data_IF_737656745965
#
_entry.id   IF_737656745965
#
_cell.length_a   1.000
_cell.length_b   1.000
_cell.length_c   1.000
_cell.angle_alpha   90.00
_cell.angle_beta   90.00
_cell.angle_gamma   90.00
#
_symmetry.space_group_name_H-M   'P 1'
#
loop_
_entity.id
_entity.type
_entity.pdbx_description
1 polymer ?
#
# COMPACT_ATOMS: atom_id res chain seq x y z
N UNK A 1 -25.66 -54.41 30.25
CA UNK A 1 -25.99 -53.32 29.43
C UNK A 1 -24.88 -52.29 29.72
N UNK A 2 -23.79 -52.97 28.91
CA UNK A 2 -22.67 -51.82 28.74
C UNK A 2 -22.52 -50.68 27.58
N UNK A 3 -22.67 -49.54 28.14
CA UNK A 3 -22.40 -48.42 26.81
C UNK A 3 -21.01 -48.07 26.69
N UNK A 4 -20.73 -48.26 25.24
CA UNK A 4 -19.64 -47.66 24.95
C UNK A 4 -19.81 -46.68 24.45
N UNK A 5 -18.91 -45.68 25.19
CA UNK A 5 -19.04 -44.47 24.48
C UNK A 5 -17.53 -44.43 23.52
N UNK A 6 -18.19 -44.26 22.20
CA UNK A 6 -16.94 -43.92 21.23
C UNK A 6 -16.91 -42.52 21.21
N UNK A 7 -15.36 -42.13 21.57
CA UNK A 7 -14.49 -41.36 21.38
C UNK A 7 -14.63 -40.90 19.99
N UNK A 8 -15.24 -40.15 19.06
CA UNK A 8 -14.86 -39.91 17.64
C UNK A 8 -13.32 -38.63 18.22
N UNK A 9 -12.23 -39.52 17.34
CA UNK A 9 -10.90 -38.46 17.06
C UNK A 9 -11.67 -37.65 15.51
N UNK A 10 -11.50 -36.40 16.00
CA UNK A 10 -11.46 -35.38 15.18
C UNK A 10 -10.06 -35.26 14.75
N UNK A 11 -9.87 -35.87 13.81
CA UNK A 11 -8.46 -35.48 13.10
C UNK A 11 -8.37 -34.88 12.53
N UNK A 12 -7.79 -33.40 13.37
CA UNK A 12 -7.55 -32.23 12.49
C UNK A 12 -5.96 -32.46 11.16
N UNK A 13 -6.71 -32.15 9.87
CA UNK A 13 -6.27 -32.50 8.83
C UNK A 13 -5.22 -31.32 9.33
N UNK A 14 -3.70 -31.34 8.60
CA UNK A 14 -2.60 -30.33 9.31
C UNK A 14 -2.51 -29.48 7.52
N UNK A 15 -3.85 -28.49 8.11
CA UNK A 15 -4.31 -27.36 6.92
C UNK A 15 -2.76 -26.32 7.22
N UNK A 16 -2.15 -26.73 6.42
CA UNK A 16 -0.80 -25.64 5.87
C UNK A 16 -1.14 -24.60 5.51
N UNK A 17 -1.38 -23.52 6.08
CA UNK A 17 -1.73 -22.11 5.72
C UNK A 17 -0.81 -21.82 4.58
N UNK A 18 -1.26 -22.07 3.54
CA UNK A 18 -0.03 -21.18 2.30
C UNK A 18 -0.80 -19.51 2.52
N UNK A 19 0.70 -19.11 2.10
CA UNK A 19 0.73 -17.55 2.19
C UNK A 19 -0.32 -17.14 1.23
N UNK A 20 -0.06 -15.99 1.14
CA UNK A 20 -1.03 -15.04 0.44
C UNK A 20 -1.55 -13.56 0.91
N UNK A 21 -2.69 -12.81 0.23
CA UNK A 21 -3.28 -12.11 0.49
C UNK A 21 -4.38 -11.80 0.90
N UNK A 22 -4.96 -11.45 2.37
CA UNK A 22 -6.31 -11.77 2.67
C UNK A 22 -7.05 -10.21 2.99
N UNK A 23 -8.06 -9.64 3.03
CA UNK A 23 -8.85 -8.47 3.43
C UNK A 23 -9.79 -9.31 4.72
N UNK A 24 -9.43 -8.45 6.14
CA UNK A 24 -10.42 -8.88 7.22
C UNK A 24 -11.81 -8.57 6.67
N UNK A 25 -12.53 -8.94 7.39
CA UNK A 25 -13.93 -9.14 7.47
C UNK A 25 -14.89 -7.88 7.30
N UNK A 26 -13.95 -6.88 8.16
CA UNK A 26 -14.85 -5.75 9.20
C UNK A 26 -14.58 -4.33 7.47
N UNK A 27 -13.56 -4.91 6.77
CA UNK A 27 -13.21 -4.03 5.57
C UNK A 27 -13.78 -3.32 5.16
N UNK A 28 -14.39 -2.47 4.87
CA UNK A 28 -16.07 -2.30 3.93
C UNK A 28 -15.48 -2.52 2.53
N UNK A 29 -17.28 -2.81 2.17
CA UNK A 29 -17.09 -3.20 0.35
C UNK A 29 -16.42 -1.97 -0.35
N UNK A 30 -16.82 -0.82 0.07
CA UNK A 30 -16.36 0.28 -0.93
C UNK A 30 -14.87 0.25 -1.25
N UNK A 31 -14.57 0.39 0.65
CA UNK A 31 -12.99 0.16 0.76
C UNK A 31 -12.10 -0.70 -0.30
N UNK A 32 -12.52 -2.50 0.00
CA UNK A 32 -11.90 -3.59 -1.02
C UNK A 32 -12.38 -3.29 -2.69
N UNK A 33 -13.60 -2.91 -2.78
CA UNK A 33 -13.77 -2.46 -4.57
C UNK A 33 -13.34 -1.20 -4.71
N UNK A 34 -12.28 0.15 -3.85
CA UNK A 34 -12.06 0.80 -4.67
C UNK A 34 -10.23 0.23 -4.89
N UNK A 35 -9.88 -0.34 -3.84
CA UNK A 35 -8.59 -1.09 -3.85
C UNK A 35 -8.13 -2.36 -5.14
N UNK A 36 -9.71 -3.08 -5.28
CA UNK A 36 -9.75 -3.99 -6.11
C UNK A 36 -9.21 -2.78 -7.77
N UNK A 37 -10.02 -1.76 -7.87
CA UNK A 37 -10.18 -1.09 -8.93
C UNK A 37 -8.89 -0.77 -9.64
N UNK A 38 -8.30 -0.22 -8.27
CA UNK A 38 -6.71 0.88 -8.33
C UNK A 38 -5.88 -0.18 -8.95
N UNK A 39 -5.85 -1.50 -8.16
CA UNK A 39 -4.92 -2.76 -8.70
C UNK A 39 -4.96 -3.68 -9.91
N UNK A 40 -6.48 -3.10 -10.57
CA UNK A 40 -6.92 -3.93 -11.82
C UNK A 40 -6.09 -2.78 -13.24
N UNK A 41 -5.89 -1.18 -12.70
CA UNK A 41 -5.66 -0.34 -13.52
C UNK A 41 -4.14 -0.27 -13.36
N UNK A 42 -3.15 -0.69 -12.07
CA UNK A 42 -1.84 -0.49 -12.14
C UNK A 42 -1.58 -2.09 -12.85
N UNK A 43 -2.21 -3.03 -12.41
CA UNK A 43 -1.43 -4.46 -12.85
C UNK A 43 -1.57 -4.63 -14.10
N UNK A 44 -3.12 -3.99 -14.78
CA UNK A 44 -3.45 -4.27 -15.90
C UNK A 44 -4.43 -6.12 -15.61
N UNK A 45 -4.29 -6.81 -14.86
CA UNK A 45 -5.31 -7.86 -14.61
C UNK A 45 -6.36 -7.30 -14.71
N UNK A 46 -7.17 -8.75 -15.73
CA UNK A 46 -8.34 -8.29 -15.16
C UNK A 46 -9.53 -9.75 -14.22
N UNK A 47 -10.34 -8.95 -13.68
CA UNK A 47 -10.78 -9.81 -12.30
C UNK A 47 -10.26 -9.85 -11.21
N UNK A 48 -9.60 -9.14 -10.76
CA UNK A 48 -9.40 -9.36 -9.11
C UNK A 48 -10.49 -8.98 -8.55
N UNK A 49 -10.07 -10.19 -7.63
CA UNK A 49 -11.45 -10.15 -6.34
C UNK A 49 -10.87 -10.80 -5.04
N UNK A 50 -11.49 -10.10 -3.90
CA UNK A 50 -11.68 -10.97 -2.99
C UNK A 50 -12.68 -12.22 -3.03
N UNK A 51 -12.43 -13.10 -2.30
CA UNK A 51 -13.12 -14.30 -2.40
C UNK A 51 -13.94 -14.44 -1.33
N UNK A 52 -15.25 -15.28 -0.79
CA UNK A 52 -15.52 -14.99 0.34
C UNK A 52 -15.20 -14.99 1.94
N UNK A 53 -13.87 -16.33 1.75
CA UNK A 53 -12.97 -16.44 2.63
C UNK A 53 -12.05 -15.27 2.96
N UNK A 54 -12.04 -14.20 2.28
CA UNK A 54 -11.03 -12.65 2.11
C UNK A 54 -9.93 -12.96 1.35
N UNK A 55 -9.77 -14.03 0.51
CA UNK A 55 -8.40 -14.29 -0.05
C UNK A 55 -8.72 -13.24 -1.60
N UNK A 56 -7.21 -12.97 -1.65
CA UNK A 56 -7.21 -11.59 -3.03
C UNK A 56 -7.01 -13.21 -3.95
N UNK A 57 -7.96 -13.20 -5.05
CA UNK A 57 -7.53 -13.47 -6.24
C UNK A 57 -7.12 -13.11 -7.62
N UNK A 58 -6.62 -13.34 -8.78
CA UNK A 58 -6.61 -12.55 -9.97
C UNK A 58 -6.16 -13.87 -10.83
N UNK A 59 -6.88 -13.61 -12.27
CA UNK A 59 -6.17 -14.20 -13.19
C UNK A 59 -5.29 -13.75 -14.24
N UNK A 60 -3.96 -13.90 -14.09
CA UNK A 60 -2.71 -13.48 -15.00
C UNK A 60 -3.06 -13.83 -16.45
N UNK A 61 -3.90 -14.96 -17.06
CA UNK A 61 -4.16 -15.02 -18.14
C UNK A 61 -4.83 -14.15 -19.50
N UNK A 62 -5.56 -12.85 -18.64
CA UNK A 62 -6.33 -11.62 -19.72
C UNK A 62 -5.41 -10.81 -18.64
N UNK A 63 -4.44 -9.80 -19.48
CA UNK A 63 -4.23 -8.95 -19.52
C UNK A 63 -4.94 -7.66 -20.46
N UNK A 64 -5.02 -6.29 -19.18
CA UNK A 64 -5.27 -5.26 -20.30
C UNK A 64 -4.28 -4.08 -20.00
N UNK A 65 -3.04 -3.96 -20.50
CA UNK A 65 -2.03 -3.07 -20.08
C UNK A 65 -1.63 -3.39 -19.06
N UNK A 66 -1.12 -2.22 -18.70
CA UNK A 66 -0.52 -1.96 -16.83
C UNK A 66 0.61 -2.55 -16.72
N UNK A 67 1.24 -2.35 -15.88
CA UNK A 67 2.95 -2.88 -15.14
C UNK A 67 3.07 -3.75 -14.90
N UNK A 68 4.17 -5.08 -15.72
CA UNK A 68 4.77 -6.13 -15.73
C UNK A 68 5.02 -6.07 -14.26
N UNK A 69 6.06 -5.11 -13.51
CA UNK A 69 6.72 -4.73 -12.10
C UNK A 69 5.23 -5.10 -11.06
N UNK A 70 4.84 -4.38 -11.50
CA UNK A 70 3.67 -4.60 -10.54
C UNK A 70 2.74 -5.73 -10.50
N UNK A 71 2.49 -6.56 -11.74
CA UNK A 71 2.06 -8.29 -11.72
C UNK A 71 2.80 -8.66 -10.93
N UNK A 72 4.48 -8.55 -11.14
CA UNK A 72 5.26 -9.58 -10.81
C UNK A 72 5.39 -9.46 -9.78
N UNK A 73 5.47 -8.38 -8.34
CA UNK A 73 5.33 -8.00 -6.87
C UNK A 73 4.15 -8.72 -6.45
N UNK A 74 2.97 -8.58 -7.54
CA UNK A 74 1.46 -9.24 -6.77
C UNK A 74 1.17 -10.25 -7.22
N UNK A 75 2.16 -11.33 -7.64
CA UNK A 75 1.80 -12.62 -7.88
C UNK A 75 3.33 -12.95 -6.80
N UNK A 76 4.20 -12.68 -6.70
CA UNK A 76 5.34 -12.81 -5.93
C UNK A 76 4.28 -13.24 -4.27
N UNK A 77 3.26 -11.88 -4.21
CA UNK A 77 2.79 -12.38 -3.02
C UNK A 77 1.35 -13.16 -2.84
N UNK A 78 0.98 -13.31 -3.70
CA UNK A 78 -0.17 -14.09 -4.12
C UNK A 78 0.64 -15.75 -3.60
N UNK A 79 1.76 -16.15 -4.34
CA UNK A 79 2.09 -17.55 -4.06
C UNK A 79 3.73 -17.84 -3.06
N UNK A 80 3.95 -16.25 -2.43
CA UNK A 80 5.01 -17.01 -1.50
C UNK A 80 4.42 -17.33 -0.17
N UNK A 81 4.84 -17.26 0.85
CA UNK A 81 4.90 -18.12 1.99
C UNK A 81 4.46 -17.26 3.15
N UNK A 82 4.44 -15.67 2.63
CA UNK A 82 4.50 -14.60 4.03
C UNK A 82 2.64 -14.64 3.88
N UNK A 83 1.73 -15.05 4.71
CA UNK A 83 0.39 -14.28 5.38
C UNK A 83 0.39 -12.73 5.23
N UNK A 84 -0.24 -12.20 4.34
CA UNK A 84 -0.74 -10.78 4.22
C UNK A 84 -1.77 -10.31 4.57
N UNK A 85 -2.39 -9.90 5.62
CA UNK A 85 -3.56 -9.20 5.75
C UNK A 85 -3.90 -8.08 6.08
N UNK A 86 -5.08 -7.31 5.05
CA UNK A 86 -5.17 -6.18 5.16
C UNK A 86 -6.14 -5.62 5.77
N UNK A 87 -6.22 -4.61 6.64
CA UNK A 87 -6.72 -4.03 7.86
C UNK A 87 -7.24 -2.73 7.14
N UNK A 88 -8.70 -2.24 7.41
CA UNK A 88 -8.75 -0.81 7.28
C UNK A 88 -8.30 -0.21 8.67
N UNK A 89 -7.54 1.35 8.09
CA UNK A 89 -7.15 2.36 9.07
C UNK A 89 -7.66 3.73 9.64
N UNK A 90 -8.57 3.71 8.51
CA UNK A 90 -9.63 5.32 8.33
C UNK A 90 -9.82 5.66 9.47
N UNK A 91 -9.85 5.00 10.91
CA UNK A 91 -10.11 5.58 11.92
C UNK A 91 -8.94 5.69 12.66
N UNK A 92 -7.70 5.93 12.30
CA UNK A 92 -6.59 5.63 12.97
C UNK A 92 -5.77 6.67 13.24
N UNK A 93 -4.95 7.35 14.12
CA UNK A 93 -4.68 8.80 14.00
C UNK A 93 -2.66 8.30 13.91
N UNK A 94 -2.52 7.06 13.98
CA UNK A 94 -1.65 6.68 13.94
C UNK A 94 -0.95 5.95 12.69
N UNK A 95 -1.78 5.63 11.92
CA UNK A 95 -1.56 5.57 9.99
C UNK A 95 -1.49 6.99 9.38
N UNK A 96 -0.58 7.10 8.75
CA UNK A 96 -0.58 7.86 7.81
C UNK A 96 -0.63 7.17 6.55
N UNK A 97 -1.75 7.24 5.64
CA UNK A 97 -1.92 6.42 4.16
C UNK A 97 -1.69 5.07 4.52
N UNK A 98 -0.44 4.26 4.42
CA UNK A 98 -0.11 3.09 4.34
C UNK A 98 0.64 2.92 5.47
N UNK A 99 0.54 1.71 6.17
CA UNK A 99 1.55 0.91 7.01
C UNK A 99 1.62 -0.67 6.96
N UNK A 100 2.68 -1.22 7.27
CA UNK A 100 2.80 -2.55 7.18
C UNK A 100 3.72 -2.94 8.64
N UNK A 101 2.97 -4.06 9.16
CA UNK A 101 3.56 -4.26 10.67
C UNK A 101 3.55 -5.83 10.42
N UNK A 102 4.58 -6.13 11.62
CA UNK A 102 4.81 -7.45 11.66
C UNK A 102 3.19 -7.93 12.41
N UNK A 103 2.81 -9.23 12.01
CA UNK A 103 1.20 -9.78 12.62
C UNK A 103 1.46 -11.49 13.47
N UNK A 104 0.58 -11.60 14.44
CA UNK A 104 0.43 -12.50 14.98
C UNK A 104 -1.08 -13.70 14.64
N UNK A 105 -0.49 -14.93 14.28
CA UNK A 105 -1.71 -15.56 14.53
C UNK A 105 -1.58 -16.13 16.11
N UNK A 106 -2.87 -15.64 16.62
CA UNK A 106 -3.12 -15.62 17.97
C UNK A 106 -3.42 -17.72 18.30
N UNK A 107 -4.33 -18.14 17.71
CA UNK A 107 -4.69 -19.61 17.49
C UNK A 107 -4.03 -20.74 17.04
N UNK A 108 -2.67 -20.29 16.23
CA UNK A 108 -1.81 -21.22 15.80
C UNK A 108 -0.58 -21.63 15.88
N UNK A 109 0.21 -22.28 17.32
CA UNK A 109 1.54 -21.93 17.44
C UNK A 109 2.59 -23.22 16.65
N UNK A 110 1.98 -23.78 15.53
CA UNK A 110 2.60 -24.67 14.49
C UNK A 110 2.68 -24.21 13.37
N UNK A 111 2.20 -23.13 13.22
CA UNK A 111 2.04 -22.33 12.19
C UNK A 111 4.11 -21.57 12.09
N UNK A 112 4.58 -21.74 10.84
CA UNK A 112 5.79 -21.35 11.11
C UNK A 112 5.77 -20.26 9.80
N UNK A 113 4.40 -19.26 9.74
CA UNK A 113 4.23 -18.75 8.10
C UNK A 113 4.72 -17.41 8.72
N UNK A 114 5.31 -16.74 7.97
CA UNK A 114 5.33 -14.97 8.34
C UNK A 114 4.04 -14.47 8.33
N UNK A 115 3.93 -13.33 8.68
CA UNK A 115 2.39 -12.71 9.50
C UNK A 115 2.60 -11.44 9.17
N UNK A 116 2.32 -10.59 8.08
CA UNK A 116 2.32 -9.13 8.20
C UNK A 116 0.45 -8.63 8.18
N UNK A 117 0.58 -7.30 8.65
CA UNK A 117 -0.41 -6.58 8.42
C UNK A 117 -0.20 -5.12 7.70
N UNK A 118 -1.35 -5.13 6.71
CA UNK A 118 -1.07 -4.12 5.75
C UNK A 118 -2.25 -3.07 6.12
N UNK A 119 -1.74 -2.06 7.16
CA UNK A 119 -2.84 -1.25 7.07
C UNK A 119 -3.06 -0.29 6.33
N UNK A 120 -4.20 0.46 5.74
CA UNK A 120 -4.91 1.72 4.68
C UNK A 120 -5.47 2.57 5.45
N UNK A 121 -5.19 3.76 5.12
CA UNK A 121 -6.03 4.73 6.04
C UNK A 121 -6.38 5.35 4.49
N UNK A 122 -7.91 5.03 4.16
CA UNK A 122 -8.41 4.94 2.58
C UNK A 122 -9.00 6.68 2.37
N UNK A 123 -9.29 7.08 4.26
CA UNK A 123 -9.65 8.16 3.94
C UNK A 123 -8.53 9.46 3.82
N UNK A 124 -7.40 9.63 4.38
CA UNK A 124 -6.05 9.79 3.79
C UNK A 124 -6.12 10.21 2.47
N UNK A 125 -5.73 9.01 1.37
CA UNK A 125 -6.23 9.65 0.08
C UNK A 125 -7.04 9.77 -0.23
N UNK A 126 -8.19 10.31 0.23
CA UNK A 126 -9.10 11.03 -0.42
C UNK A 126 -9.26 12.46 -0.13
N UNK A 127 -8.06 13.00 0.97
CA UNK A 127 -7.74 14.31 1.58
C UNK A 127 -6.60 14.78 0.66
N UNK A 128 -6.24 14.39 -0.53
CA UNK A 128 -4.73 14.60 -1.59
C UNK A 128 -5.65 15.30 -2.54
N UNK A 129 -5.23 16.59 -2.52
CA UNK A 129 -5.48 17.37 -3.64
C UNK A 129 -4.25 17.70 -4.38
N UNK A 130 -4.47 18.19 -5.38
CA UNK A 130 -3.33 18.69 -6.46
C UNK A 130 -3.47 18.09 -8.10
N UNK A 131 -2.52 18.00 -8.40
CA UNK A 131 -2.32 17.85 -9.90
C UNK A 131 -2.85 16.26 -10.45
N UNK A 132 -3.80 16.32 -11.66
CA UNK A 132 -4.43 15.14 -11.87
C UNK A 132 -3.05 13.97 -11.85
N UNK A 133 -2.29 14.37 -12.61
CA UNK A 133 -1.39 13.55 -13.18
C UNK A 133 -0.44 12.82 -11.78
N UNK A 134 -0.36 13.81 -11.13
CA UNK A 134 0.32 13.43 -9.38
C UNK A 134 -0.45 12.57 -8.67
N UNK A 135 -2.13 12.62 -8.79
CA UNK A 135 -2.88 11.79 -8.28
C UNK A 135 -3.06 10.81 -9.16
N UNK A 136 -3.06 10.18 -10.24
CA UNK A 136 -2.62 9.21 -10.82
C UNK A 136 -1.67 8.02 -10.62
N UNK A 137 -0.38 8.86 -9.67
CA UNK A 137 0.64 8.81 -9.36
C UNK A 137 0.57 8.06 -8.04
N UNK A 138 -0.27 8.56 -7.50
CA UNK A 138 -0.46 8.43 -5.80
C UNK A 138 -2.00 8.07 -5.43
N UNK A 139 -2.31 6.65 -5.23
CA UNK A 139 -3.47 6.60 -4.74
C UNK A 139 -3.72 5.46 -3.83
N UNK A 140 -4.56 4.19 -2.84
CA UNK A 140 -4.53 3.25 -2.44
C UNK A 140 -3.99 1.89 -3.11
N UNK A 141 -4.16 2.26 -4.08
CA UNK A 141 -3.30 0.96 -5.13
C UNK A 141 -2.03 1.09 -5.17
N UNK A 142 -1.04 2.35 -5.27
CA UNK A 142 0.09 2.96 -4.57
C UNK A 142 0.81 2.56 -3.60
N UNK A 143 0.03 2.83 -2.75
CA UNK A 143 0.13 2.81 -1.42
C UNK A 143 0.05 1.22 -0.78
N UNK A 144 -0.74 0.43 -0.97
CA UNK A 144 -0.63 -1.42 -1.01
C UNK A 144 0.23 -1.97 -1.75
N UNK A 145 1.28 -1.46 -2.58
CA UNK A 145 1.68 -2.25 -3.71
C UNK A 145 3.14 -1.69 -2.91
N UNK A 146 3.29 -0.59 -2.06
CA UNK A 146 4.57 0.20 -1.77
C UNK A 146 4.45 -0.77 -0.33
N UNK A 147 3.93 -1.22 0.37
CA UNK A 147 4.11 -1.75 1.75
C UNK A 147 4.18 -3.60 1.47
N UNK A 148 3.41 -3.93 0.27
CA UNK A 148 3.73 -5.18 -0.13
C UNK A 148 5.34 -5.53 -0.46
N UNK A 149 5.75 -4.29 -1.16
CA UNK A 149 7.19 -4.72 -1.64
C UNK A 149 8.21 -4.28 -0.44
N UNK A 150 7.66 -4.11 0.77
CA UNK A 150 8.55 -4.30 2.02
C UNK A 150 8.43 -5.76 2.19
N UNK A 151 7.07 -6.31 2.10
CA UNK A 151 6.90 -7.42 2.69
C UNK A 151 7.47 -8.61 1.84
N UNK A 152 7.44 -8.32 0.81
CA UNK A 152 7.88 -9.82 -0.78
C UNK A 152 9.32 -9.61 -0.93
N UNK A 153 9.81 -8.02 -0.82
CA UNK A 153 11.26 -8.10 -0.99
C UNK A 153 12.53 -7.35 0.07
N UNK A 154 12.13 -7.86 1.09
CA UNK A 154 12.32 -6.87 2.72
C UNK A 154 13.36 -6.30 2.78
N UNK A 155 12.59 -4.75 1.69
CA UNK A 155 12.71 -3.57 1.52
C UNK A 155 12.31 -2.29 2.06
N UNK A 156 13.31 -1.92 2.63
CA UNK A 156 13.61 -0.50 3.55
C UNK A 156 13.06 1.18 3.07
N UNK A 157 12.34 1.74 3.35
CA UNK A 157 12.19 3.05 3.78
C UNK A 157 13.67 3.70 3.45
N UNK A 158 13.78 5.27 2.60
CA UNK A 158 15.24 6.00 3.14
C UNK A 158 14.85 6.25 4.34
N UNK A 159 16.71 6.39 4.63
CA UNK A 159 17.05 7.03 5.86
C UNK A 159 17.30 8.66 5.87
N UNK A 160 17.52 8.79 4.57
CA UNK A 160 17.54 10.45 3.68
C UNK A 160 16.54 10.82 3.30
N UNK A 161 16.60 12.78 3.56
CA UNK A 161 15.38 12.79 2.04
C UNK A 161 15.51 13.66 1.20
N UNK A 162 16.88 12.96 0.75
CA UNK A 162 17.45 13.37 -0.93
C UNK A 162 17.13 11.64 -1.65
N UNK A 163 16.71 10.61 -1.17
CA UNK A 163 16.87 9.02 -1.30
C UNK A 163 15.43 8.66 -1.67
N UNK A 164 15.14 8.32 -2.57
CA UNK A 164 13.35 7.60 -2.49
C UNK A 164 13.74 6.43 -2.28
N UNK A 165 15.03 5.61 -1.93
CA UNK A 165 14.69 4.49 -1.33
C UNK A 165 14.41 3.23 -2.53
N UNK A 166 14.41 2.09 -1.98
CA UNK A 166 14.89 1.06 -2.97
C UNK A 166 13.63 0.05 -3.25
N UNK A 167 12.25 0.89 -2.47
CA UNK A 167 11.02 0.68 -1.94
C UNK A 167 10.25 1.52 -2.98
N UNK A 168 10.30 2.81 -3.00
CA UNK A 168 10.14 3.68 -3.91
C UNK A 168 10.58 3.69 -5.36
N UNK A 169 11.91 3.31 -5.18
CA UNK A 169 12.48 2.71 -6.67
C UNK A 169 11.64 1.87 -7.35
N UNK A 170 11.79 0.53 -7.06
CA UNK A 170 10.69 -0.02 -7.69
C UNK A 170 9.57 0.53 -7.97
N UNK A 171 8.82 1.40 -7.30
CA UNK A 171 7.31 1.59 -7.23
C UNK A 171 7.41 2.80 -8.37
N UNK A 172 8.66 3.31 -8.37
CA UNK A 172 8.87 4.49 -9.91
C UNK A 172 8.95 3.58 -11.15
N UNK A 173 9.92 2.43 -10.72
CA UNK A 173 9.49 1.59 -12.12
C UNK A 173 8.03 1.32 -12.91
N UNK A 174 7.36 0.76 -11.57
CA UNK A 174 6.06 0.57 -11.87
C UNK A 174 4.87 1.47 -13.18
N UNK A 175 5.59 2.57 -11.99
CA UNK A 175 4.96 4.30 -12.40
C UNK A 175 5.09 4.34 -13.99
N UNK A 176 6.77 4.14 -14.32
CA UNK A 176 7.17 4.35 -15.69
C UNK A 176 7.10 3.79 -16.81
N UNK A 177 6.56 2.50 -16.61
CA UNK A 177 6.22 1.31 -17.52
C UNK A 177 4.58 1.50 -17.57
N UNK A 178 3.58 2.73 -17.00
CA UNK A 178 2.23 3.12 -16.82
C UNK A 178 2.49 4.75 -17.56
N UNK A 179 3.57 5.20 -17.83
CA UNK A 179 3.97 6.55 -18.40
C UNK A 179 3.22 7.52 -17.43
N UNK A 180 3.31 7.38 -16.44
CA UNK A 180 3.02 8.42 -15.17
C UNK A 180 4.17 9.01 -14.63
N UNK A 181 3.71 10.11 -13.93
CA UNK A 181 5.14 10.83 -13.29
C UNK A 181 5.51 10.06 -12.47
N UNK A 182 7.36 9.90 -11.80
CA UNK A 182 7.96 9.35 -10.68
C UNK A 182 7.79 10.11 -9.50
N UNK A 183 7.81 9.84 -8.06
CA UNK A 183 8.06 10.31 -6.92
C UNK A 183 9.62 10.72 -6.66
N UNK A 184 10.17 11.73 -6.33
CA UNK A 184 11.10 12.61 -6.67
C UNK A 184 11.64 12.41 -5.19
N UNK A 185 10.90 12.51 -4.15
CA UNK A 185 11.51 13.08 -2.95
C UNK A 185 10.66 11.56 -1.70
N UNK A 186 11.25 10.65 -1.04
CA UNK A 186 10.14 9.81 -0.58
C UNK A 186 9.51 10.73 1.08
N UNK A 187 10.19 11.85 1.70
CA UNK A 187 9.49 13.06 2.16
C UNK A 187 8.55 14.18 1.66
N UNK A 188 7.36 14.55 2.31
CA UNK A 188 6.73 15.81 1.69
C UNK A 188 7.72 16.64 2.18
N UNK A 189 7.28 18.03 1.88
CA UNK A 189 8.12 19.24 2.18
C UNK A 189 6.77 20.07 2.42
N UNK A 190 6.52 21.17 3.65
CA UNK A 190 6.14 22.35 4.07
C UNK A 190 5.82 23.05 2.49
N UNK A 191 4.06 23.56 2.39
CA UNK A 191 3.34 24.26 1.31
C UNK A 191 4.45 25.96 1.65
N UNK A 192 5.39 26.29 0.39
CA UNK A 192 5.71 27.91 0.31
C UNK A 192 4.79 28.73 1.06
N UNK A 193 4.90 29.60 1.68
CA UNK A 193 3.94 30.88 2.50
C UNK A 193 4.84 31.79 2.25
N UNK A 194 4.76 32.14 1.15
CA UNK A 194 5.62 33.58 1.05
C UNK A 194 5.61 34.74 2.05
N UNK A 195 5.03 35.35 2.73
CA UNK A 195 4.36 36.58 3.03
C UNK A 195 4.46 36.34 5.19
N UNK A 196 4.98 35.78 5.56
CA UNK A 196 5.39 35.75 7.16
C UNK A 196 6.61 34.77 7.29
N UNK A 197 7.48 35.05 7.89
CA UNK A 197 8.14 33.73 8.59
C UNK A 197 7.74 33.10 9.87
N UNK A 198 6.75 33.58 10.31
CA UNK A 198 6.36 33.37 11.69
C UNK A 198 4.52 32.58 11.15
N UNK A 199 4.85 32.31 10.17
CA UNK A 199 3.53 31.80 9.81
C UNK A 199 3.83 30.18 9.13
N UNK A 200 3.33 29.12 10.00
CA UNK A 200 3.79 27.95 9.71
C UNK A 200 2.68 27.38 8.23
N UNK A 201 2.93 27.15 7.34
CA UNK A 201 1.04 26.58 7.08
C UNK A 201 1.15 25.20 7.18
N UNK A 202 0.03 24.38 7.58
CA UNK A 202 -0.33 23.29 7.68
C UNK A 202 -0.05 22.58 6.68
N UNK A 203 -0.27 22.70 5.53
CA UNK A 203 -0.45 22.35 4.14
C UNK A 203 1.31 21.86 4.01
N UNK A 204 0.83 20.74 3.25
CA UNK A 204 2.49 19.72 3.04
C UNK A 204 2.05 19.33 1.70
N UNK A 205 3.20 19.07 0.81
CA UNK A 205 3.44 18.88 -0.91
C UNK A 205 3.90 17.80 -0.94
N UNK A 206 4.02 16.90 -2.06
CA UNK A 206 4.81 15.72 -2.44
C UNK A 206 4.46 16.17 -3.82
N UNK A 207 6.25 16.04 -3.90
CA UNK A 207 6.58 16.49 -6.06
C UNK A 207 6.66 14.86 -6.70
N UNK A 208 6.05 15.03 -8.10
CA UNK A 208 6.01 13.78 -9.03
C UNK A 208 6.71 14.62 -10.08
N UNK A 209 7.52 13.99 -10.55
CA UNK A 209 8.11 14.55 -11.96
C UNK A 209 8.78 13.56 -12.76
N UNK A 210 7.84 14.23 -14.17
CA UNK A 210 7.95 13.45 -15.87
C UNK A 210 8.39 14.14 -16.97
N UNK A 211 9.46 13.36 -17.53
CA UNK A 211 10.26 13.90 -18.71
C UNK A 211 9.78 14.07 -19.49
N UNK A 212 9.22 14.84 -20.15
CA UNK A 212 8.73 15.30 -21.97
C UNK A 212 9.33 14.57 -23.17
N UNK A 213 9.40 13.45 -23.80
CA UNK A 213 9.97 12.71 -24.63
C UNK A 213 10.26 13.82 -25.56
N UNK A 214 9.62 14.57 -25.56
CA UNK A 214 9.57 15.39 -27.41
C UNK A 214 10.21 16.45 -27.30
N UNK A 215 10.68 17.24 -26.12
CA UNK A 215 11.45 18.40 -25.43
C UNK A 215 12.52 18.06 -24.83
N UNK A 216 12.41 17.20 -24.13
CA UNK A 216 13.41 17.00 -22.77
C UNK A 216 13.56 17.56 -21.75
N UNK A 217 12.41 18.54 -21.62
CA UNK A 217 12.10 19.06 -20.48
C UNK A 217 11.41 18.60 -19.13
N UNK A 218 11.82 18.46 -17.93
CA UNK A 218 11.13 17.87 -16.64
C UNK A 218 10.20 18.64 -16.52
N UNK A 219 8.85 18.37 -16.32
CA UNK A 219 7.83 18.94 -15.67
C UNK A 219 7.41 18.21 -13.98
N UNK A 220 7.06 18.99 -13.39
CA UNK A 220 6.93 18.88 -11.63
C UNK A 220 5.64 18.79 -11.47
N UNK A 221 4.88 17.88 -10.95
CA UNK A 221 3.71 17.30 -10.63
C UNK A 221 3.43 17.77 -9.11
N UNK A 222 1.98 18.22 -8.51
CA UNK A 222 2.46 18.57 -6.86
C UNK A 222 0.79 17.98 -6.59
N UNK A 223 1.26 17.45 -5.37
CA UNK A 223 -0.01 16.85 -4.43
C UNK A 223 0.12 17.94 -3.40
N UNK A 224 -1.16 18.00 -2.32
CA UNK A 224 -1.03 19.23 -1.38
C UNK A 224 -2.19 18.55 -0.25
N UNK A 225 -1.75 18.09 0.76
CA UNK A 225 -3.10 17.90 1.56
C UNK A 225 -2.72 18.74 3.02
N UNK A 226 -3.45 18.49 4.03
CA UNK A 226 -3.34 19.14 5.28
C UNK A 226 -2.87 18.33 6.13
N UNK A 227 -1.68 18.82 6.90
CA UNK A 227 -0.71 17.36 7.50
C UNK A 227 -1.65 17.27 9.19
N UNK A 228 -2.45 18.04 9.52
CA UNK A 228 -3.06 18.07 10.86
C UNK A 228 -4.27 16.91 10.95
N UNK A 229 -4.55 16.92 9.09
CA UNK A 229 -5.88 15.60 8.90
C UNK A 229 -5.18 14.39 8.36
N UNK A 230 -4.39 14.26 8.07
CA UNK A 230 -3.75 12.92 7.46
C UNK A 230 -3.16 12.25 8.86
N UNK A 231 -2.94 11.13 8.97
CA UNK A 231 -3.01 10.34 10.25
C UNK A 231 -1.06 9.87 10.37
N UNK A 232 -0.83 9.67 11.58
CA UNK A 232 0.71 9.03 11.74
C UNK A 232 1.78 10.47 11.79
N UNK A 233 1.56 11.39 11.80
CA UNK A 233 2.54 12.96 11.94
C UNK A 233 2.29 12.95 13.48
N UNK A 234 3.47 12.92 13.93
CA UNK A 234 3.96 13.12 14.95
C UNK A 234 4.20 14.40 15.36
N UNK A 235 3.24 15.54 15.66
CA UNK A 235 3.63 17.24 15.83
C UNK A 235 5.25 17.24 16.45
N UNK A 236 5.86 16.24 16.62
CA UNK A 236 7.35 16.33 16.70
C UNK A 236 8.06 16.66 15.67
N UNK A 237 7.34 15.64 14.21
CA UNK A 237 7.85 15.29 13.02
C UNK A 237 8.44 16.29 12.35
N UNK A 238 7.39 17.86 12.63
CA UNK A 238 7.21 18.75 11.65
C UNK A 238 8.05 19.58 12.19
N UNK A 239 8.50 19.68 14.28
CA UNK A 239 9.79 20.23 13.80
C UNK A 239 11.33 20.24 13.26
N UNK A 240 11.39 18.84 12.90
CA UNK A 240 12.61 18.57 12.41
C UNK A 240 12.74 18.87 11.42
N UNK A 241 11.79 19.47 10.54
CA UNK A 241 11.88 19.93 9.13
C UNK A 241 12.18 21.92 9.12
N UNK A 242 12.79 22.07 10.14
CA UNK A 242 13.17 23.52 10.33
C UNK A 242 14.48 23.63 10.25
#
# INVERSE_FOLDING_TARGET
MVCVVGTTKTSYANTTVKGGVLVREDVPLQHRTELLKRLETITGWVRLRFESNGALVGNNQQLAGGSKSARNLLTKALTGDALIVLEDASSRSDVAFCRVVPGRLTNHSILKARVFVILIDFDDFRQVTGDSQARAAFDVGWGFLHELHHVVNDSEDPQNANEPGDCEGAINQMRSELDLPLRTSYFYSPFPVKTNPDFNSRLVRLAFEKQDATTNRTRRFWLVWDATTVGGFDHNQTAALR
#
